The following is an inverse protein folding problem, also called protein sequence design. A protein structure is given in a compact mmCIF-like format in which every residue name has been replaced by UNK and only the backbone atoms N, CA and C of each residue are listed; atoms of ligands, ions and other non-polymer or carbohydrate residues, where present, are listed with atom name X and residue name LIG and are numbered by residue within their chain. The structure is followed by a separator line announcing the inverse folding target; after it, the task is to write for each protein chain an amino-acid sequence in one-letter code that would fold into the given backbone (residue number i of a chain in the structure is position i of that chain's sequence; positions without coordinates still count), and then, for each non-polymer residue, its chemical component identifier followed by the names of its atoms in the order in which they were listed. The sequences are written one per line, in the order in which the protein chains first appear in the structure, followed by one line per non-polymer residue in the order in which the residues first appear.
data_IF_705543787421
#
_entry.id   IF_705543787421
#
_cell.length_a   1.000
_cell.length_b   1.000
_cell.length_c   1.000
_cell.angle_alpha   90.00
_cell.angle_beta   90.00
_cell.angle_gamma   90.00
#
_symmetry.space_group_name_H-M   'P 1'
#
loop_
_entity.id
_entity.type
_entity.pdbx_description
1 polymer ?
#
# COMPACT_ATOMS: atom_id res chain seq x y z
N UNK A 1 -18.74 -0.81 -10.39
CA UNK A 1 -19.01 -0.43 -12.03
C UNK A 1 -17.86 0.30 -12.61
N UNK A 2 -17.23 0.59 -13.68
CA UNK A 2 -15.97 0.96 -13.95
C UNK A 2 -16.25 2.53 -14.88
N UNK A 3 -16.51 3.25 -15.12
CA UNK A 3 -16.89 3.86 -16.37
C UNK A 3 -15.78 4.66 -17.09
N UNK A 4 -15.80 4.53 -18.46
CA UNK A 4 -14.40 5.47 -19.60
C UNK A 4 -14.73 7.05 -19.58
N UNK A 5 -14.38 7.61 -19.61
CA UNK A 5 -14.29 9.01 -20.24
C UNK A 5 -15.37 9.48 -21.22
N UNK A 6 -15.60 8.30 -21.91
CA UNK A 6 -17.03 8.00 -23.05
C UNK A 6 -17.84 7.85 -22.69
N UNK A 7 -18.33 7.57 -21.09
CA UNK A 7 -19.76 7.15 -20.56
C UNK A 7 -19.76 5.90 -20.22
N UNK A 8 -19.07 4.96 -20.84
CA UNK A 8 -19.25 3.68 -21.59
C UNK A 8 -18.66 2.65 -20.58
N UNK A 9 -19.17 1.28 -20.21
CA UNK A 9 -18.31 0.90 -19.30
C UNK A 9 -17.05 -0.01 -19.65
N UNK A 10 -16.02 0.38 -18.31
CA UNK A 10 -14.88 0.10 -19.04
C UNK A 10 -14.49 -1.66 -18.91
N UNK A 11 -13.74 -1.65 -19.69
CA UNK A 11 -13.86 -3.59 -19.68
C UNK A 11 -12.15 -3.82 -19.17
N UNK A 12 -12.21 -4.95 -18.37
CA UNK A 12 -10.78 -5.20 -18.22
C UNK A 12 -9.83 -5.91 -19.00
N UNK A 13 -8.83 -5.23 -19.42
CA UNK A 13 -7.95 -5.74 -20.21
C UNK A 13 -6.58 -6.24 -19.88
N UNK A 14 -5.40 -7.04 -20.50
CA UNK A 14 -4.35 -7.20 -19.63
C UNK A 14 -3.18 -6.33 -20.47
N UNK A 15 -2.70 -5.55 -19.60
CA UNK A 15 -0.82 -5.17 -20.05
C UNK A 15 0.20 -6.26 -20.56
N UNK A 16 0.48 -6.22 -21.86
CA UNK A 16 1.39 -7.05 -22.75
C UNK A 16 2.60 -5.84 -22.86
N UNK A 17 2.67 -5.07 -21.85
CA UNK A 17 4.31 -4.02 -22.09
C UNK A 17 5.42 -4.34 -20.91
N UNK A 18 6.42 -4.71 -21.56
CA UNK A 18 7.34 -4.87 -21.04
C UNK A 18 7.34 -4.16 -19.00
N UNK A 19 6.73 -2.80 -19.57
CA UNK A 19 6.59 -2.32 -17.89
C UNK A 19 5.77 -3.19 -16.97
N UNK A 20 4.90 -3.38 -17.09
CA UNK A 20 3.80 -4.31 -16.89
C UNK A 20 3.04 -5.12 -17.34
N UNK A 21 3.81 -6.70 -17.56
CA UNK A 21 3.51 -7.58 -18.45
C UNK A 21 2.54 -8.59 -17.64
N UNK A 22 1.51 -8.45 -17.86
CA UNK A 22 0.20 -9.47 -17.14
C UNK A 22 -0.45 -9.01 -16.52
N UNK A 23 -0.46 -7.29 -16.09
CA UNK A 23 -1.25 -6.73 -14.96
C UNK A 23 -2.40 -6.29 -16.07
N UNK A 24 -3.66 -6.58 -14.87
CA UNK A 24 -5.04 -6.23 -15.39
C UNK A 24 -5.15 -4.87 -15.33
N UNK A 25 -5.96 -3.84 -16.43
CA UNK A 25 -6.77 -2.67 -15.89
C UNK A 25 -7.91 -2.30 -16.78
N UNK A 26 -8.52 -1.89 -15.93
CA UNK A 26 -9.96 -1.11 -16.82
C UNK A 26 -9.55 -0.19 -18.21
N UNK A 27 -10.48 -0.47 -19.42
CA UNK A 27 -9.80 0.27 -20.59
C UNK A 27 -11.13 1.06 -21.11
N UNK A 28 -11.27 2.31 -22.10
CA UNK A 28 -12.30 1.99 -22.67
C UNK A 28 -12.52 1.06 -23.71
N UNK A 29 -14.08 -0.53 -23.42
CA UNK A 29 -14.33 -1.04 -24.54
C UNK A 29 -14.36 -1.02 -25.84
N UNK A 30 -14.65 0.35 -26.45
CA UNK A 30 -14.59 0.92 -28.08
C UNK A 30 -12.36 0.30 -28.47
N UNK A 31 -12.22 -0.19 -29.58
CA UNK A 31 -11.11 -0.33 -30.05
C UNK A 31 -10.48 0.74 -30.79
N UNK A 32 -9.10 1.02 -30.79
CA UNK A 32 -8.70 2.15 -31.38
C UNK A 32 -9.57 3.53 -30.81
N UNK A 33 -10.08 3.92 -29.77
CA UNK A 33 -10.36 4.77 -29.19
C UNK A 33 -9.43 5.54 -28.83
N UNK A 34 -9.96 7.40 -29.06
CA UNK A 34 -8.76 8.06 -28.62
C UNK A 34 -8.82 8.18 -26.80
N UNK A 35 -10.01 7.74 -26.18
CA UNK A 35 -10.35 7.77 -25.18
C UNK A 35 -9.26 6.92 -24.19
N UNK A 36 -8.53 7.86 -23.38
CA UNK A 36 -7.38 7.70 -22.64
C UNK A 36 -7.36 6.78 -21.18
N UNK A 37 -8.41 6.58 -20.66
CA UNK A 37 -9.44 6.23 -19.96
C UNK A 37 -8.24 4.70 -18.89
N UNK A 38 -7.50 4.92 -17.95
CA UNK A 38 -6.77 3.62 -17.69
C UNK A 38 -7.18 3.88 -16.36
N UNK A 39 -7.76 2.43 -15.67
CA UNK A 39 -8.18 2.44 -13.89
C UNK A 39 -7.23 1.27 -13.56
N UNK A 40 -6.72 0.69 -12.90
CA UNK A 40 -6.07 -0.43 -12.61
C UNK A 40 -6.92 -1.43 -11.99
N UNK A 41 -7.13 -2.60 -12.53
CA UNK A 41 -7.95 -3.74 -11.79
C UNK A 41 -6.95 -4.65 -11.09
N UNK A 42 -7.24 -4.35 -9.88
CA UNK A 42 -7.21 -5.22 -8.89
C UNK A 42 -7.94 -6.52 -8.47
N UNK A 43 -7.95 -7.45 -8.90
CA UNK A 43 -8.67 -9.06 -9.22
C UNK A 43 -8.59 -8.98 -7.33
N UNK A 44 -9.75 -10.11 -6.74
CA UNK A 44 -9.86 -10.44 -5.21
C UNK A 44 -8.44 -11.14 -5.04
N UNK A 45 -8.60 -10.51 -3.95
CA UNK A 45 -6.92 -11.51 -2.94
C UNK A 45 -7.35 -12.94 -3.27
N UNK A 46 -6.31 -13.64 -3.53
CA UNK A 46 -6.13 -14.75 -3.24
C UNK A 46 -7.06 -15.06 -1.48
N UNK A 47 -7.38 -16.60 -0.98
CA UNK A 47 -7.55 -16.86 0.13
C UNK A 47 -6.63 -16.79 1.60
N UNK A 48 -5.29 -17.03 0.54
CA UNK A 48 -4.69 -17.45 1.84
C UNK A 48 -3.48 -15.94 1.77
N UNK A 49 -3.55 -15.34 0.81
CA UNK A 49 -3.18 -13.67 0.78
C UNK A 49 -3.96 -12.93 2.27
N UNK A 50 -5.58 -13.34 1.85
CA UNK A 50 -6.04 -12.55 3.05
C UNK A 50 -5.90 -13.36 4.66
N UNK A 51 -5.84 -14.51 4.38
CA UNK A 51 -5.19 -14.77 6.05
C UNK A 51 -3.86 -14.61 5.94
N UNK A 52 -3.03 -14.24 5.54
CA UNK A 52 -1.31 -14.06 6.39
C UNK A 52 -1.42 -12.48 6.21
N UNK A 53 -1.46 -11.60 5.02
CA UNK A 53 -1.27 -10.16 4.56
C UNK A 53 -1.95 -9.82 6.57
N UNK A 54 -3.11 -9.58 7.08
CA UNK A 54 -3.63 -9.08 8.61
C UNK A 54 -2.82 -9.78 9.45
N UNK A 55 -2.14 -10.87 9.42
CA UNK A 55 -1.61 -11.20 10.59
C UNK A 55 0.06 -10.39 10.25
N UNK A 56 0.83 -10.11 9.53
CA UNK A 56 1.90 -9.68 9.41
C UNK A 56 1.91 -8.54 9.49
N UNK A 57 0.61 -7.60 9.79
CA UNK A 57 0.36 -6.17 9.33
C UNK A 57 0.29 -6.01 11.09
N UNK A 58 -0.61 -6.78 11.74
CA UNK A 58 -0.51 -6.66 12.97
C UNK A 58 1.03 -6.93 13.73
N UNK A 59 1.69 -8.13 13.38
CA UNK A 59 3.45 -7.78 13.77
C UNK A 59 3.98 -6.66 13.63
N UNK A 60 4.01 -6.31 12.37
CA UNK A 60 4.68 -5.24 12.45
C UNK A 60 4.10 -4.12 13.17
N UNK A 61 3.13 -3.77 13.15
CA UNK A 61 2.57 -2.40 13.74
C UNK A 61 2.74 -2.81 15.24
N UNK A 62 2.82 -4.26 16.00
CA UNK A 62 3.36 -4.58 17.34
C UNK A 62 4.82 -3.66 17.52
N UNK A 63 5.36 -4.51 16.73
CA UNK A 63 7.06 -3.96 16.25
C UNK A 63 7.35 -2.65 16.24
N UNK A 64 6.84 -2.09 15.68
CA UNK A 64 6.62 -0.52 15.41
C UNK A 64 6.94 0.10 16.78
N UNK A 65 5.28 -0.23 17.83
CA UNK A 65 4.72 0.66 18.86
C UNK A 65 5.90 0.09 19.59
N UNK A 66 6.49 -0.96 19.81
CA UNK A 66 7.70 -1.06 20.99
C UNK A 66 9.04 -0.74 20.49
N UNK A 67 9.29 -0.71 19.32
CA UNK A 67 10.52 0.73 19.25
C UNK A 67 9.81 2.02 19.34
N UNK A 68 9.03 2.23 19.25
CA UNK A 68 8.75 3.53 19.54
C UNK A 68 8.79 4.41 20.63
N UNK A 69 8.49 3.15 21.59
CA UNK A 69 8.34 3.11 23.03
C UNK A 69 9.49 3.27 23.48
N UNK A 70 10.57 1.99 23.33
CA UNK A 70 12.02 1.89 23.69
C UNK A 70 12.80 3.30 23.03
N UNK A 71 12.40 3.67 22.30
CA UNK A 71 12.94 5.43 21.79
C UNK A 71 12.96 6.38 23.00
N UNK A 72 11.50 6.15 23.40
CA UNK A 72 11.40 7.45 24.29
C UNK A 72 11.98 7.06 25.73
N UNK A 73 12.30 5.51 26.28
CA UNK A 73 12.74 5.23 27.58
C UNK A 73 13.97 5.75 27.29
N UNK A 74 14.57 5.31 26.10
CA UNK A 74 16.10 5.78 25.58
C UNK A 74 16.56 7.06 26.13
N UNK A 75 15.58 8.30 25.22
CA UNK A 75 15.35 9.98 25.60
C UNK A 75 14.98 10.31 26.91
N UNK A 76 14.50 9.54 27.66
CA UNK A 76 14.06 9.87 28.56
C UNK A 76 15.09 9.38 30.05
N UNK A 77 15.67 8.34 29.59
CA UNK A 77 17.12 7.90 30.66
C UNK A 77 18.03 8.82 30.16
N UNK A 78 18.38 9.31 29.01
CA UNK A 78 19.00 9.99 28.63
C UNK A 78 19.15 11.76 29.15
N UNK A 79 17.94 12.15 29.15
CA UNK A 79 17.85 13.40 29.86
C UNK A 79 17.95 13.60 31.04
N UNK A 80 17.48 12.31 31.50
CA UNK A 80 18.12 12.08 33.07
C UNK A 80 19.02 11.65 33.76
N UNK A 81 20.13 11.38 32.83
CA UNK A 81 21.70 10.76 32.94
C UNK A 81 22.17 12.27 32.78
N UNK A 82 21.79 13.37 31.77
CA UNK A 82 22.50 14.78 31.55
C UNK A 82 22.01 15.42 32.88
N UNK A 83 20.96 15.49 33.00
CA UNK A 83 20.44 16.32 34.15
C UNK A 83 21.07 15.93 35.74
N UNK A 84 20.99 14.70 36.01
CA UNK A 84 21.91 13.88 36.90
C UNK A 84 23.65 14.38 36.64
N UNK A 85 24.41 14.31 35.77
CA UNK A 85 25.95 14.81 35.71
C UNK A 85 25.93 16.64 36.04
N UNK A 86 24.85 16.95 35.45
CA UNK A 86 24.46 18.71 35.21
C UNK A 86 24.34 19.10 36.75
N UNK A 87 23.72 18.85 37.55
CA UNK A 87 23.38 18.87 38.42
C UNK A 87 23.19 18.34 39.84
N UNK A 88 24.14 17.43 39.52
CA UNK A 88 25.41 17.23 40.49
C UNK A 88 25.64 18.16 40.77
#
# INVERSE_FOLDING_TARGET
MVLCFCGNMASVRTSWTNKNPGRHFWGCPIEGSKCRFIGWYDGPMCERSKAIIPGLLRTINKLKAQTTRLKIYLLCSWIFFVFVLVYK
#
